data_IF_072662865993
#
_entry.id   IF_072662865993
#
_cell.length_a   1.000
_cell.length_b   1.000
_cell.length_c   1.000
_cell.angle_alpha   90.00
_cell.angle_beta   90.00
_cell.angle_gamma   90.00
#
_symmetry.space_group_name_H-M   'P 1'
#
loop_
_entity.id
_entity.type
_entity.pdbx_description
1 polymer ?
#
# COMPACT_ATOMS: atom_id res chain seq x y z
N UNK A 1 52.77 -30.84 -11.30
CA UNK A 1 54.11 -30.97 -11.59
C UNK A 1 54.64 -29.77 -12.04
N UNK A 2 55.54 -28.77 -11.18
CA UNK A 2 55.70 -28.89 -9.78
C UNK A 2 55.98 -27.38 -9.53
N UNK A 3 55.85 -27.04 -8.64
CA UNK A 3 56.66 -26.70 -7.26
C UNK A 3 58.04 -25.87 -7.01
N UNK A 4 57.48 -24.34 -6.95
CA UNK A 4 57.95 -23.59 -5.87
C UNK A 4 57.47 -22.10 -5.53
N UNK A 5 57.67 -22.55 -4.33
CA UNK A 5 58.05 -21.34 -3.61
C UNK A 5 59.03 -20.63 -3.36
N UNK A 6 59.64 -19.44 -2.68
CA UNK A 6 60.79 -18.91 -1.26
C UNK A 6 60.74 -17.87 -1.39
N UNK A 7 60.74 -17.32 0.15
CA UNK A 7 61.18 -16.10 0.70
C UNK A 7 60.66 -14.51 0.05
N UNK A 8 60.55 -13.52 0.67
CA UNK A 8 60.43 -13.42 1.98
C UNK A 8 62.00 -12.39 2.43
N UNK A 9 62.21 -11.20 3.00
CA UNK A 9 62.66 -10.17 3.58
C UNK A 9 64.06 -9.62 3.29
N UNK A 10 64.17 -8.25 3.00
CA UNK A 10 65.81 -7.55 3.99
C UNK A 10 65.09 -5.82 2.77
N UNK A 11 64.70 -5.43 3.74
CA UNK A 11 65.82 -4.30 4.31
C UNK A 11 66.84 -3.41 3.46
N UNK A 12 66.88 -2.05 3.20
CA UNK A 12 66.72 -0.68 3.66
C UNK A 12 67.24 0.71 3.36
N UNK A 13 67.27 1.64 4.32
CA UNK A 13 67.43 2.72 3.73
C UNK A 13 66.93 3.54 2.42
N UNK A 14 66.39 4.58 2.63
CA UNK A 14 66.52 6.04 2.29
C UNK A 14 67.17 6.95 1.15
N UNK A 15 66.97 8.22 0.83
CA UNK A 15 66.41 9.56 1.73
C UNK A 15 66.23 10.72 0.99
N UNK A 16 65.70 11.51 1.26
CA UNK A 16 65.38 12.96 1.39
C UNK A 16 63.61 12.92 0.45
N UNK A 17 63.57 14.19 0.70
CA UNK A 17 63.37 15.50 0.96
C UNK A 17 61.85 16.42 1.35
N UNK A 18 61.41 16.68 2.73
CA UNK A 18 60.70 18.19 3.06
C UNK A 18 60.43 18.48 4.54
N UNK A 19 60.25 19.97 4.84
CA UNK A 19 59.48 19.94 5.55
C UNK A 19 58.47 20.06 5.70
N UNK A 20 58.34 20.21 8.00
CA UNK A 20 58.86 20.96 8.70
C UNK A 20 57.72 21.90 9.76
N UNK A 21 57.53 21.27 10.54
CA UNK A 21 57.48 21.33 12.14
C UNK A 21 56.08 22.09 12.53
N UNK A 22 55.10 21.63 13.47
CA UNK A 22 54.15 22.38 14.09
C UNK A 22 54.77 22.21 15.56
N UNK A 23 54.72 23.36 16.44
CA UNK A 23 54.40 23.37 17.78
C UNK A 23 53.20 24.22 18.11
N UNK A 24 52.60 23.78 19.61
CA UNK A 24 51.60 24.47 20.08
C UNK A 24 51.68 24.56 21.56
N UNK A 25 51.10 25.41 21.69
CA UNK A 25 51.23 26.61 23.56
C UNK A 25 49.56 27.52 23.22
N UNK A 26 48.89 26.95 23.57
CA UNK A 26 47.92 27.11 24.87
C UNK A 26 47.55 28.41 25.53
N UNK A 27 46.07 28.60 25.54
CA UNK A 27 45.58 29.36 26.91
C UNK A 27 45.74 30.46 27.49
N UNK A 28 44.30 31.11 27.60
CA UNK A 28 43.58 32.46 28.26
C UNK A 28 43.79 33.80 27.75
N UNK A 29 41.81 34.34 27.34
CA UNK A 29 41.94 35.68 27.53
C UNK A 29 40.63 35.64 28.91
N UNK A 30 40.29 36.46 29.39
CA UNK A 30 39.46 36.65 30.77
C UNK A 30 38.82 38.66 30.57
N UNK A 31 37.87 38.44 30.79
CA UNK A 31 36.99 39.80 31.16
C UNK A 31 36.81 41.08 30.29
N UNK A 32 35.95 41.60 30.36
CA UNK A 32 34.44 41.79 30.73
C UNK A 32 33.04 42.74 30.61
N UNK A 33 31.82 42.31 30.59
CA UNK A 33 30.76 43.34 30.99
C UNK A 33 30.20 44.18 29.76
N UNK A 34 28.87 43.55 29.86
CA UNK A 34 27.88 44.71 29.61
C UNK A 34 26.72 43.74 29.91
N UNK A 35 25.30 44.87 30.65
CA UNK A 35 24.13 44.32 30.88
C UNK A 35 23.23 45.57 31.26
N UNK A 36 21.24 45.29 31.06
CA UNK A 36 20.97 44.60 30.43
C UNK A 36 19.37 45.48 30.37
N UNK A 37 18.26 44.95 30.86
CA UNK A 37 17.87 43.66 31.74
C UNK A 37 16.84 42.91 31.02
N UNK A 38 15.83 42.23 32.01
CA UNK A 38 15.18 40.87 30.99
C UNK A 38 13.44 41.15 31.24
N UNK A 39 12.70 40.89 30.23
CA UNK A 39 11.60 40.38 30.26
C UNK A 39 10.47 39.50 29.49
N UNK A 40 9.94 38.31 29.42
CA UNK A 40 8.78 38.18 28.32
C UNK A 40 9.14 37.04 27.95
N UNK A 41 8.06 35.75 27.98
CA UNK A 41 8.21 34.41 27.30
C UNK A 41 7.73 34.11 26.03
N UNK A 42 7.76 33.33 25.31
CA UNK A 42 7.25 32.64 24.36
C UNK A 42 6.49 33.39 23.28
N UNK A 43 7.47 33.77 21.66
CA UNK A 43 6.42 33.33 20.32
C UNK A 43 7.51 32.86 19.74
N UNK A 44 7.96 32.19 19.24
CA UNK A 44 8.46 31.23 18.21
C UNK A 44 7.66 31.42 16.74
N UNK A 45 7.80 32.40 16.21
CA UNK A 45 7.11 32.71 14.81
C UNK A 45 7.56 31.78 14.01
N UNK A 46 7.10 30.63 13.47
CA UNK A 46 7.74 30.04 12.58
C UNK A 46 7.36 30.47 10.98
N UNK A 47 8.71 30.97 10.50
CA UNK A 47 8.44 31.24 9.50
C UNK A 47 8.23 30.56 7.75
N UNK A 48 6.89 31.08 7.33
CA UNK A 48 6.36 30.34 6.14
C UNK A 48 7.36 30.48 4.68
N UNK A 49 8.57 28.87 4.65
CA UNK A 49 9.45 29.15 4.11
C UNK A 49 8.60 28.06 2.59
N UNK A 50 8.54 28.97 1.90
CA UNK A 50 7.87 28.58 0.14
C UNK A 50 8.68 27.90 -0.47
N UNK A 51 9.23 26.57 -0.58
CA UNK A 51 10.10 25.66 -1.09
C UNK A 51 9.44 24.30 -2.00
N UNK A 52 9.61 23.84 -3.23
CA UNK A 52 9.80 22.73 -3.42
C UNK A 52 8.70 21.79 -3.64
N UNK A 53 7.68 21.21 -4.50
CA UNK A 53 6.54 20.03 -4.31
C UNK A 53 7.39 18.97 -4.89
N UNK A 54 8.30 18.62 -3.76
CA UNK A 54 8.94 16.89 -4.17
C UNK A 54 7.75 15.92 -4.70
N UNK A 55 8.66 15.43 -5.87
CA UNK A 55 7.33 14.74 -6.49
C UNK A 55 7.59 13.33 -5.40
N UNK A 56 6.58 13.21 -4.56
CA UNK A 56 5.91 12.01 -3.48
C UNK A 56 6.11 10.43 -4.59
N UNK A 57 6.96 9.99 -4.24
CA UNK A 57 6.78 8.59 -4.49
C UNK A 57 6.06 7.62 -3.66
N UNK A 58 4.86 7.12 -4.26
CA UNK A 58 3.77 6.97 -3.89
C UNK A 58 3.74 5.48 -3.28
N UNK A 59 5.06 5.14 -2.52
CA UNK A 59 4.88 4.19 -1.60
C UNK A 59 3.78 3.61 -0.82
N UNK A 60 2.66 3.02 -1.58
CA UNK A 60 1.75 3.50 -1.00
C UNK A 60 1.43 2.33 0.54
N UNK A 61 1.69 2.61 1.22
CA UNK A 61 1.85 1.63 2.68
C UNK A 61 0.79 1.28 3.27
N UNK A 62 -0.23 1.56 2.62
CA UNK A 62 -1.58 1.23 3.61
C UNK A 62 -1.42 -0.71 3.72
N UNK A 63 -1.59 -0.48 5.17
CA UNK A 63 -1.31 -1.80 5.43
C UNK A 63 -2.35 -2.81 4.75
N UNK A 64 -1.99 -3.54 4.28
CA UNK A 64 -2.90 -4.72 3.38
C UNK A 64 -2.78 -6.29 4.17
N UNK A 65 -4.54 -6.02 4.93
CA UNK A 65 -4.95 -6.92 5.50
C UNK A 65 -6.31 -6.95 5.97
N UNK A 66 -7.23 -5.96 5.19
CA UNK A 66 -8.49 -6.58 4.71
C UNK A 66 -9.07 -7.96 4.29
N UNK A 67 -9.80 -8.14 5.31
CA UNK A 67 -10.72 -9.29 5.30
C UNK A 67 -11.91 -9.01 4.10
N UNK A 68 -11.65 -9.10 3.09
CA UNK A 68 -13.86 -8.86 2.29
C UNK A 68 -14.06 -10.35 2.91
N UNK A 69 -14.07 -11.15 3.27
CA UNK A 69 -14.80 -12.47 4.14
C UNK A 69 -15.69 -11.84 5.22
N UNK A 70 -17.38 -11.63 4.79
CA UNK A 70 -18.10 -11.16 6.20
C UNK A 70 -18.30 -9.92 5.81
N UNK A 71 -17.90 -9.21 4.77
CA UNK A 71 -17.73 -7.45 4.74
C UNK A 71 -18.54 -7.26 4.00
N UNK A 72 -19.79 -6.91 5.04
CA UNK A 72 -20.96 -6.02 3.65
C UNK A 72 -21.69 -4.74 4.20
N UNK A 73 -20.96 -4.22 2.89
CA UNK A 73 -20.99 -2.40 2.93
C UNK A 73 -22.67 -2.30 2.60
N UNK A 74 -23.23 -2.93 2.82
CA UNK A 74 -25.09 -3.01 2.24
C UNK A 74 -25.45 -1.60 3.13
N UNK A 75 -24.72 -1.91 4.69
CA UNK A 75 -24.88 -0.41 5.74
C UNK A 75 -24.38 0.80 5.12
N UNK A 76 -22.92 0.97 4.54
CA UNK A 76 -22.84 2.11 4.47
C UNK A 76 -23.51 3.08 2.86
N UNK A 77 -23.78 1.92 1.74
CA UNK A 77 -24.16 1.97 0.87
C UNK A 77 -25.56 2.67 0.94
N UNK A 78 -26.59 2.37 1.68
CA UNK A 78 -27.75 2.71 1.75
C UNK A 78 -28.28 3.28 2.42
N UNK A 79 -27.35 3.64 4.01
CA UNK A 79 -28.62 4.83 5.04
C UNK A 79 -27.81 5.80 5.14
N UNK A 80 -26.50 6.35 4.85
CA UNK A 80 -25.85 7.82 5.18
C UNK A 80 -24.70 8.14 4.16
N UNK A 81 -23.13 7.45 4.28
CA UNK A 81 -22.14 7.50 4.16
C UNK A 81 -21.98 7.83 2.93
N UNK A 82 -22.03 6.90 1.95
CA UNK A 82 -22.44 7.15 0.22
C UNK A 82 -23.48 8.64 -0.17
N UNK A 83 -24.39 9.06 0.81
CA UNK A 83 -24.75 10.41 0.43
C UNK A 83 -24.95 11.55 0.98
N UNK A 84 -24.20 11.76 1.92
CA UNK A 84 -23.68 12.63 3.12
C UNK A 84 -22.44 13.24 3.25
N UNK A 85 -21.79 12.39 2.20
CA UNK A 85 -20.39 12.83 1.89
C UNK A 85 -19.37 11.36 2.88
N UNK A 86 -18.06 11.29 2.64
CA UNK A 86 -17.46 11.29 3.79
C UNK A 86 -16.58 11.80 4.46
N UNK A 87 -18.02 12.55 4.91
CA UNK A 87 -17.46 14.16 6.00
C UNK A 87 -17.79 13.69 7.58
N UNK A 88 -16.82 14.64 8.23
CA UNK A 88 -17.85 14.31 9.64
C UNK A 88 -19.35 14.49 9.97
N UNK A 89 -19.46 15.41 8.88
CA UNK A 89 -21.49 15.53 9.16
C UNK A 89 -21.84 14.04 8.53
N UNK A 90 -20.99 12.99 7.10
CA UNK A 90 -21.71 11.39 6.90
C UNK A 90 -21.52 10.97 8.16
N UNK A 91 -20.81 10.81 8.53
CA UNK A 91 -19.99 10.05 9.98
C UNK A 91 -20.88 10.08 11.13
N UNK A 92 -21.21 11.66 11.33
CA UNK A 92 -22.25 11.64 12.64
C UNK A 92 -23.76 11.21 12.28
N UNK A 93 -24.31 10.28 11.50
CA UNK A 93 -25.81 10.41 10.75
C UNK A 93 -25.56 8.67 12.32
N UNK A 94 -26.72 8.63 12.75
CA UNK A 94 -27.52 7.64 13.16
C UNK A 94 -26.93 6.38 12.26
N UNK A 95 -27.65 6.49 10.81
CA UNK A 95 -27.41 5.47 9.62
C UNK A 95 -26.09 4.88 10.17
N UNK A 96 -25.00 5.69 9.93
CA UNK A 96 -23.39 5.34 10.09
C UNK A 96 -23.45 4.91 11.56
N UNK A 97 -23.78 5.32 12.34
CA UNK A 97 -23.63 4.98 13.90
C UNK A 97 -24.07 3.23 13.72
N UNK A 98 -25.28 3.05 13.39
CA UNK A 98 -25.77 1.40 13.60
C UNK A 98 -24.95 0.59 12.50
N UNK A 99 -24.57 1.26 11.34
CA UNK A 99 -23.54 0.47 10.61
C UNK A 99 -22.70 -0.59 11.42
N UNK A 100 -21.87 1.03 12.07
CA UNK A 100 -20.37 0.63 12.58
C UNK A 100 -20.59 -0.15 13.84
N UNK A 101 -22.12 0.14 14.77
CA UNK A 101 -22.48 -0.96 15.87
C UNK A 101 -22.65 -1.92 15.62
N UNK A 102 -22.97 -2.97 14.19
CA UNK A 102 -23.78 -4.22 13.43
C UNK A 102 -22.37 -4.87 13.33
N UNK A 103 -21.37 -5.16 13.27
CA UNK A 103 -20.09 -5.81 13.36
C UNK A 103 -18.90 -4.79 13.73
N UNK A 104 -19.13 -5.18 15.36
CA UNK A 104 -17.63 -4.58 16.10
C UNK A 104 -16.52 -5.29 15.93
N UNK A 105 -16.32 -6.34 14.88
CA UNK A 105 -14.99 -7.22 14.51
C UNK A 105 -14.40 -6.86 13.42
N UNK A 106 -15.11 -6.03 12.36
CA UNK A 106 -14.72 -5.56 10.83
C UNK A 106 -14.68 -4.24 10.80
N UNK A 107 -15.69 -3.28 11.40
CA UNK A 107 -15.69 -2.52 11.12
C UNK A 107 -14.71 -0.93 10.96
N UNK A 108 -13.91 -1.03 12.25
CA UNK A 108 -12.73 -0.04 12.11
C UNK A 108 -11.38 -0.48 10.98
N UNK A 109 -11.86 -1.83 10.27
CA UNK A 109 -10.69 -2.30 9.10
C UNK A 109 -11.11 -1.60 8.30
N UNK A 110 -12.54 -1.64 7.53
CA UNK A 110 -13.38 -1.50 6.67
C UNK A 110 -12.87 0.39 6.10
N UNK A 111 -13.67 0.99 7.49
CA UNK A 111 -13.19 2.87 7.69
C UNK A 111 -11.74 2.56 7.19
N UNK A 112 -10.49 1.92 7.86
CA UNK A 112 -9.30 2.29 7.30
C UNK A 112 -9.03 2.30 6.00
N UNK A 113 -9.37 1.45 4.99
CA UNK A 113 -9.39 1.09 3.77
C UNK A 113 -10.13 2.25 2.97
N UNK A 114 -11.78 2.79 3.38
CA UNK A 114 -12.50 3.13 2.96
C UNK A 114 -12.04 4.58 2.80
N UNK A 115 -11.12 4.78 4.28
CA UNK A 115 -11.21 6.40 4.28
C UNK A 115 -8.80 6.54 3.35
N UNK A 116 -8.26 5.49 3.36
CA UNK A 116 -7.11 5.49 2.93
C UNK A 116 -6.92 5.35 1.37
N UNK A 117 -7.92 4.64 0.72
CA UNK A 117 -8.68 4.77 -0.71
C UNK A 117 -9.49 6.38 -1.09
N UNK A 118 -10.46 6.48 -0.44
CA UNK A 118 -11.53 7.67 -0.60
C UNK A 118 -10.34 9.40 -0.99
N UNK A 119 -10.04 9.22 1.04
CA UNK A 119 -9.37 10.33 0.90
C UNK A 119 -7.76 11.05 0.99
N UNK A 120 -7.57 12.25 0.04
CA UNK A 120 -6.32 12.07 0.23
C UNK A 120 -5.37 12.15 1.36
N UNK A 121 -4.33 11.86 1.31
CA UNK A 121 -2.53 12.23 2.11
C UNK A 121 -3.05 13.44 2.95
N UNK A 122 -2.54 13.12 4.20
CA UNK A 122 -2.32 14.44 5.19
C UNK A 122 -3.99 14.69 5.79
N UNK A 123 -4.85 14.14 4.90
CA UNK A 123 -5.92 14.60 5.49
C UNK A 123 -6.67 13.08 6.44
N UNK A 124 -7.73 13.16 7.37
CA UNK A 124 -8.13 12.50 8.79
C UNK A 124 -8.94 12.19 8.43
N UNK A 125 -10.29 11.23 8.94
CA UNK A 125 -11.53 11.33 9.43
C UNK A 125 -11.44 10.72 10.72
N UNK A 126 -12.72 11.11 11.79
CA UNK A 126 -12.46 10.92 13.58
C UNK A 126 -13.87 10.47 13.21
N UNK A 127 -14.27 9.49 14.24
CA UNK A 127 -15.60 8.53 14.94
C UNK A 127 -15.38 8.91 16.43
N UNK A 128 -16.37 9.47 17.08
CA UNK A 128 -16.51 8.95 18.33
C UNK A 128 -17.74 8.14 18.56
N UNK A 129 -17.75 6.46 18.82
CA UNK A 129 -18.58 5.86 19.33
C UNK A 129 -19.68 6.37 20.80
N UNK A 130 -20.33 6.50 20.95
CA UNK A 130 -21.70 6.98 21.74
C UNK A 130 -21.16 5.73 22.59
N UNK A 131 -21.55 4.52 22.17
CA UNK A 131 -21.98 3.55 23.15
C UNK A 131 -20.42 3.27 23.82
N UNK A 132 -19.21 3.63 23.43
CA UNK A 132 -17.98 3.01 24.07
C UNK A 132 -17.21 4.11 24.30
N UNK A 133 -17.51 5.55 24.30
CA UNK A 133 -16.97 6.63 24.77
C UNK A 133 -15.15 6.37 23.39
N UNK A 134 -14.90 5.59 22.29
CA UNK A 134 -13.98 5.55 22.05
C UNK A 134 -13.62 5.88 20.75
N UNK A 135 -12.51 7.20 20.38
CA UNK A 135 -12.61 7.60 19.29
C UNK A 135 -11.44 7.37 18.25
N UNK A 136 -12.21 6.59 17.26
CA UNK A 136 -11.60 6.46 16.06
C UNK A 136 -10.99 7.46 15.08
N UNK A 137 -9.48 7.17 14.92
CA UNK A 137 -8.94 8.00 13.61
C UNK A 137 -8.41 6.96 12.65
N UNK A 138 -8.92 7.78 11.15
CA UNK A 138 -8.24 6.91 10.49
C UNK A 138 -7.61 8.11 8.96
N UNK A 139 -6.29 7.81 8.31
CA UNK A 139 -5.74 8.59 8.10
C UNK A 139 -6.24 8.46 6.09
N UNK A 140 -6.40 9.61 5.34
CA UNK A 140 -6.44 9.19 3.71
C UNK A 140 -5.32 9.02 3.48
N UNK A 141 -4.70 8.77 2.09
CA UNK A 141 -3.62 8.68 1.55
C UNK A 141 -3.93 8.71 -0.26
N UNK A 142 -4.55 7.73 -0.87
CA UNK A 142 -4.59 7.93 -2.43
C UNK A 142 -5.75 8.96 -2.93
N UNK A 143 -7.22 9.23 -2.38
CA UNK A 143 -7.44 10.50 -2.94
C UNK A 143 -8.63 10.25 -3.75
N UNK A 144 -8.89 8.81 -4.23
CA UNK A 144 -9.62 8.18 -5.14
C UNK A 144 -11.33 9.18 -5.29
N UNK A 145 -11.62 9.24 -4.60
CA UNK A 145 -13.24 10.28 -4.33
C UNK A 145 -13.21 11.46 -3.51
N UNK A 146 -12.44 12.29 -4.23
CA UNK A 146 -11.92 13.81 -3.14
C UNK A 146 -13.80 14.68 -3.38
N UNK A 147 -14.61 14.33 -4.43
CA UNK A 147 -15.84 15.04 -4.32
C UNK A 147 -16.73 14.17 -2.81
N UNK A 148 -16.29 12.93 -2.64
CA UNK A 148 -17.04 11.76 -1.65
C UNK A 148 -16.54 12.47 -0.25
N UNK A 149 -15.05 12.68 -0.55
CA UNK A 149 -14.38 12.78 0.78
C UNK A 149 -14.46 14.60 1.09
N UNK A 150 -14.64 15.65 0.28
CA UNK A 150 -15.13 16.84 0.37
C UNK A 150 -16.97 17.12 0.79
N UNK A 151 -17.35 15.79 1.40
CA UNK A 151 -18.25 16.12 1.65
C UNK A 151 -19.78 16.10 0.83
N UNK A 152 -19.14 16.05 -0.46
CA UNK A 152 -20.92 15.63 -1.66
C UNK A 152 -20.96 14.24 -1.53
N UNK A 153 -22.38 14.02 -2.10
CA UNK A 153 -22.83 12.51 -2.63
C UNK A 153 -21.47 11.56 -3.26
N UNK A 154 -21.15 10.57 -2.77
CA UNK A 154 -20.59 9.65 -3.85
C UNK A 154 -21.03 9.76 -5.29
N UNK A 155 -20.32 10.26 -6.70
CA UNK A 155 -20.81 9.82 -7.67
C UNK A 155 -20.23 7.93 -7.65
N UNK A 156 -21.19 7.36 -8.61
CA UNK A 156 -21.09 5.85 -9.16
C UNK A 156 -19.40 5.69 -9.84
N UNK A 157 -18.78 6.24 -10.19
CA UNK A 157 -17.16 6.50 -10.51
C UNK A 157 -16.18 6.25 -8.84
N UNK A 158 -16.60 7.23 -8.22
CA UNK A 158 -15.95 7.23 -6.91
C UNK A 158 -16.23 5.88 -6.22
N UNK A 159 -17.35 5.55 -5.77
CA UNK A 159 -18.02 4.18 -5.23
C UNK A 159 -16.95 2.98 -5.77
N UNK A 160 -16.94 2.83 -7.41
CA UNK A 160 -15.98 1.98 -8.22
C UNK A 160 -14.93 2.00 -7.99
N UNK A 161 -13.91 3.24 -8.03
CA UNK A 161 -12.41 2.74 -7.70
C UNK A 161 -12.40 2.85 -6.11
N UNK A 162 -12.99 3.44 -5.43
CA UNK A 162 -12.68 3.02 -3.59
C UNK A 162 -12.55 1.16 -3.93
N UNK A 163 -14.36 0.73 -4.54
CA UNK A 163 -14.17 -0.95 -4.18
C UNK A 163 -13.13 -1.37 -4.66
N UNK A 164 -12.79 -1.06 -5.66
CA UNK A 164 -11.25 -1.54 -7.03
C UNK A 164 -10.08 -1.90 -6.05
N UNK A 165 -9.78 -0.11 -5.16
CA UNK A 165 -8.67 -0.14 -4.22
C UNK A 165 -8.95 -0.83 -2.94
N UNK A 166 -10.21 -0.83 -2.62
CA UNK A 166 -10.19 -2.08 -1.05
C UNK A 166 -10.24 -3.13 -1.66
N UNK A 167 -10.62 -3.70 -3.17
CA UNK A 167 -9.96 -5.10 -3.44
C UNK A 167 -8.36 -5.13 -3.64
N UNK A 168 -7.95 -4.38 -4.14
CA UNK A 168 -6.73 -4.71 -4.45
C UNK A 168 -5.77 -4.41 -2.84
N UNK A 169 -6.38 -4.05 -1.92
CA UNK A 169 -6.05 -4.33 -0.76
C UNK A 169 -6.29 -5.71 0.29
N UNK A 170 -7.30 -6.37 -0.48
CA UNK A 170 -7.62 -7.42 -0.14
C UNK A 170 -6.81 -8.55 0.47
N UNK A 171 -6.46 -9.33 1.36
CA UNK A 171 -5.42 -10.09 2.19
C UNK A 171 -6.00 -11.33 2.93
N UNK A 172 -5.58 -12.70 1.79
CA UNK A 172 -6.30 -13.90 2.45
C UNK A 172 -6.06 -14.39 3.57
N UNK A 173 -4.27 -13.71 3.78
CA UNK A 173 -3.14 -14.45 4.73
C UNK A 173 -2.81 -13.51 5.80
N UNK A 174 -3.62 -12.21 5.67
CA UNK A 174 -3.33 -11.21 6.47
C UNK A 174 -1.30 -10.89 6.49
N UNK A 175 -1.18 -10.32 5.34
CA UNK A 175 0.19 -10.10 4.84
C UNK A 175 0.54 -8.63 4.07
N UNK A 176 1.24 -8.01 4.73
CA UNK A 176 1.63 -6.36 4.22
C UNK A 176 2.36 -6.79 3.09
N UNK A 177 1.95 -6.38 1.53
CA UNK A 177 2.95 -6.24 0.41
C UNK A 177 2.55 -4.97 -0.38
N UNK A 178 3.36 -4.28 0.05
CA UNK A 178 3.22 -2.90 -0.85
C UNK A 178 3.23 -2.74 -2.72
N UNK A 179 2.29 -2.08 -2.80
CA UNK A 179 1.50 -2.10 -4.25
C UNK A 179 1.82 -1.02 -4.89
N UNK A 180 1.90 -0.29 -5.63
CA UNK A 180 1.61 0.33 -6.70
C UNK A 180 0.36 0.30 -7.04
N UNK A 181 0.09 1.19 -7.03
CA UNK A 181 -1.78 1.56 -7.25
C UNK A 181 -1.93 2.95 -8.61
N UNK A 182 -2.05 1.78 -10.06
CA UNK A 182 -2.38 2.70 -11.00
C UNK A 182 -3.73 2.58 -11.37
N UNK A 183 -4.25 4.15 -12.30
CA UNK A 183 -5.67 3.66 -12.91
C UNK A 183 -5.86 5.04 -13.11
N UNK A 184 -7.51 5.27 -12.98
CA UNK A 184 -7.80 6.66 -12.50
C UNK A 184 -8.84 7.30 -11.72
N UNK A 185 -8.78 8.01 -11.02
CA UNK A 185 -9.87 8.42 -9.81
C UNK A 185 -11.50 7.95 -10.02
N UNK A 186 -12.51 8.88 -9.50
CA UNK A 186 -13.70 9.06 -9.33
C UNK A 186 -13.75 10.05 -10.52
N UNK A 187 -12.72 11.16 -10.80
CA UNK A 187 -13.25 12.07 -11.34
C UNK A 187 -12.89 11.57 -12.93
N UNK A 188 -12.08 10.70 -13.57
CA UNK A 188 -11.52 10.18 -14.12
C UNK A 188 -9.95 10.81 -14.34
N UNK A 189 -9.22 11.77 -13.61
CA UNK A 189 -7.94 12.12 -13.29
C UNK A 189 -7.24 10.95 -13.31
N UNK A 190 -5.92 10.56 -13.81
CA UNK A 190 -4.77 9.38 -13.31
C UNK A 190 -4.43 9.55 -12.25
N UNK A 191 -4.44 8.37 -11.50
CA UNK A 191 -3.76 8.64 -10.02
C UNK A 191 -2.47 8.81 -10.49
N UNK A 192 -1.75 9.60 -9.67
CA UNK A 192 0.45 9.91 -9.89
C UNK A 192 0.64 8.98 -9.74
N UNK A 193 1.66 8.65 -10.93
CA UNK A 193 3.04 7.36 -10.34
C UNK A 193 3.79 8.24 -11.21
N UNK A 194 4.96 7.48 -10.82
CA UNK A 194 6.70 7.49 -11.14
C UNK A 194 7.26 6.82 -12.00
N UNK A 195 8.26 6.99 -12.74
CA UNK A 195 9.05 5.79 -13.81
C UNK A 195 9.66 5.39 -12.74
N UNK A 196 10.55 5.90 -11.71
CA UNK A 196 10.94 4.86 -10.45
C UNK A 196 10.15 3.61 -9.80
N UNK A 197 9.00 4.23 -9.41
CA UNK A 197 8.12 3.29 -8.80
C UNK A 197 7.37 2.36 -9.94
N UNK A 198 7.44 2.24 -11.07
CA UNK A 198 6.96 1.60 -12.43
C UNK A 198 8.02 0.79 -12.62
N UNK A 199 9.35 0.87 -12.04
CA UNK A 199 10.89 -0.02 -12.05
C UNK A 199 10.75 -0.56 -10.84
N UNK A 200 10.58 -0.46 -9.80
CA UNK A 200 10.81 -0.65 -8.33
C UNK A 200 9.90 -1.50 -7.98
N UNK A 201 8.05 -1.18 -8.51
CA UNK A 201 7.00 -2.35 -8.87
C UNK A 201 6.55 -2.80 -10.40
N UNK A 202 7.98 -3.29 -10.95
CA UNK A 202 8.27 -4.06 -12.03
C UNK A 202 7.15 -5.04 -12.38
N UNK A 203 6.96 -6.17 -11.37
CA UNK A 203 5.94 -7.01 -11.49
C UNK A 203 4.64 -6.60 -11.86
N UNK A 204 3.92 -6.96 -12.61
CA UNK A 204 2.44 -6.45 -13.05
C UNK A 204 1.60 -7.64 -12.48
N UNK A 205 1.02 -7.14 -11.83
CA UNK A 205 0.06 -8.57 -10.81
C UNK A 205 -1.18 -8.54 -11.70
N UNK A 206 -2.14 -7.55 -11.07
CA UNK A 206 -3.77 -7.79 -11.79
C UNK A 206 -4.20 -6.26 -11.91
N UNK A 207 -5.86 -6.69 -12.06
CA UNK A 207 -7.08 -5.83 -11.96
C UNK A 207 -7.70 -5.80 -10.99
N UNK A 208 -8.42 -4.88 -10.58
CA UNK A 208 -9.38 -5.28 -9.28
C UNK A 208 -10.76 -4.18 -9.78
N UNK A 209 -11.81 -4.86 -9.72
CA UNK A 209 -12.76 -3.57 -10.03
C UNK A 209 -14.31 -3.95 -9.37
N UNK A 210 -15.50 -3.07 -9.50
CA UNK A 210 -16.88 -3.75 -9.24
C UNK A 210 -17.20 -2.65 -8.32
N UNK A 211 -18.31 -3.14 -7.34
CA UNK A 211 -18.87 -1.97 -6.47
C UNK A 211 -19.62 -2.56 -5.08
N UNK A 212 -18.32 -2.35 -4.04
CA UNK A 212 -19.09 -2.97 -2.89
C UNK A 212 -20.64 -1.98 -2.45
N UNK A 213 -20.97 -1.19 -2.53
CA UNK A 213 -21.28 0.12 -2.32
C UNK A 213 -22.92 0.16 -3.32
N UNK A 214 -23.36 -0.88 -4.20
CA UNK A 214 -24.67 -1.11 -4.33
C UNK A 214 -25.20 -2.34 -3.72
N UNK A 215 -24.52 -2.80 -2.52
CA UNK A 215 -25.38 -4.32 -2.27
C UNK A 215 -25.03 -5.19 -3.30
N UNK A 216 -25.18 -5.63 -4.25
CA UNK A 216 -25.08 -6.64 -5.16
C UNK A 216 -24.27 -6.99 -5.96
N UNK A 217 -23.43 -6.12 -6.69
CA UNK A 217 -22.59 -6.37 -7.72
C UNK A 217 -21.07 -7.45 -6.85
N UNK A 218 -20.70 -6.32 -5.56
CA UNK A 218 -19.45 -6.97 -5.23
C UNK A 218 -18.22 -6.33 -6.03
N UNK A 219 -17.27 -7.79 -5.89
CA UNK A 219 -15.78 -6.90 -6.20
C UNK A 219 -14.71 -8.32 -7.24
N UNK A 220 -14.39 -8.18 -8.01
CA UNK A 220 -13.44 -9.00 -9.25
C UNK A 220 -12.01 -8.95 -9.22
N UNK A 221 -11.57 -9.53 -9.44
CA UNK A 221 -9.87 -9.58 -9.81
C UNK A 221 -9.64 -10.36 -10.51
N UNK A 222 -8.42 -9.97 -11.64
CA UNK A 222 -8.22 -10.81 -13.07
C UNK A 222 -6.79 -10.52 -12.67
N UNK A 223 -6.01 -11.42 -13.37
CA UNK A 223 -5.21 -11.46 -13.69
C UNK A 223 -3.99 -10.80 -14.79
N UNK A 224 -3.06 -9.61 -14.15
CA UNK A 224 -2.60 -8.57 -15.44
C UNK A 224 -1.03 -9.54 -16.37
N UNK A 225 -1.09 -10.85 -16.59
CA UNK A 225 -0.17 -11.53 -17.19
C UNK A 225 1.31 -12.03 -16.16
N UNK A 226 1.21 -11.94 -14.76
CA UNK A 226 1.44 -12.19 -14.10
C UNK A 226 1.92 -14.42 -13.93
N UNK A 227 2.79 -14.51 -14.17
CA UNK A 227 3.08 -16.27 -14.26
C UNK A 227 3.78 -16.47 -13.71
N UNK A 228 3.96 -17.65 -12.80
CA UNK A 228 4.30 -18.28 -11.69
C UNK A 228 5.46 -19.78 -12.21
N UNK A 229 6.42 -19.99 -11.90
CA UNK A 229 6.52 -20.94 -11.48
C UNK A 229 6.03 -22.35 -10.91
N UNK A 230 6.77 -23.74 -11.26
CA UNK A 230 6.02 -24.52 -9.90
C UNK A 230 6.23 -24.32 -8.55
N UNK A 231 7.70 -23.75 -8.56
CA UNK A 231 8.15 -23.53 -6.85
C UNK A 231 7.83 -22.24 -6.26
N UNK A 232 7.44 -21.45 -7.57
CA UNK A 232 7.18 -19.94 -6.54
C UNK A 232 5.51 -20.06 -5.87
N UNK A 233 5.39 -19.18 -5.17
CA UNK A 233 3.74 -18.53 -4.87
C UNK A 233 3.90 -16.71 -4.76
N UNK A 234 2.37 -15.97 -4.72
CA UNK A 234 2.24 -15.27 -4.23
C UNK A 234 0.95 -15.19 -3.35
N UNK A 235 1.39 -14.30 -2.23
CA UNK A 235 0.48 -13.95 -1.31
C UNK A 235 -1.67 -13.60 -2.04
N UNK A 236 -0.68 -12.67 -2.90
CA UNK A 236 -2.09 -12.27 -4.29
C UNK A 236 -3.07 -13.03 -5.07
N UNK A 237 -3.80 -14.40 -4.77
CA UNK A 237 -4.53 -14.88 -5.06
C UNK A 237 -5.43 -14.62 -6.09
N UNK A 238 -5.94 -13.34 -5.70
CA UNK A 238 -7.01 -12.73 -6.81
C UNK A 238 -6.53 -12.09 -8.46
N UNK A 239 -5.07 -12.48 -8.49
CA UNK A 239 -4.44 -12.13 -10.05
C UNK A 239 -3.86 -13.25 -9.96
N UNK A 240 -3.55 -14.07 -9.33
CA UNK A 240 -2.83 -15.54 -10.09
C UNK A 240 -3.19 -15.83 -11.11
N UNK A 241 -2.69 -16.25 -12.11
CA UNK A 241 -2.77 -17.11 -13.44
C UNK A 241 -3.34 -18.68 -12.90
N UNK A 242 -4.19 -19.01 -13.48
CA UNK A 242 -4.49 -20.39 -13.05
C UNK A 242 -4.73 -20.73 -11.36
N UNK A 243 -5.80 -19.63 -11.44
CA UNK A 243 -5.80 -20.14 -9.55
C UNK A 243 -7.55 -20.56 -9.85
N UNK A 244 -8.13 -21.80 -9.81
CA UNK A 244 -9.63 -22.31 -10.91
C UNK A 244 -10.51 -22.68 -9.61
N UNK A 245 -9.99 -23.05 -8.20
CA UNK A 245 -10.33 -22.66 -7.15
C UNK A 245 -11.33 -21.65 -6.28
N UNK A 246 -12.30 -20.88 -7.18
CA UNK A 246 -12.80 -19.73 -6.80
C UNK A 246 -13.02 -19.48 -5.59
N UNK A 247 -13.19 -20.21 -4.70
CA UNK A 247 -13.50 -20.44 -2.94
C UNK A 247 -11.71 -19.94 -2.65
N UNK A 248 -10.63 -19.64 -3.36
CA UNK A 248 -9.49 -19.75 -2.96
C UNK A 248 -9.32 -17.64 -2.96
N UNK A 249 -10.15 -17.14 -3.67
CA UNK A 249 -10.51 -15.99 -3.90
C UNK A 249 -11.58 -15.14 -2.90
N UNK A 250 -12.87 -15.90 -2.78
CA UNK A 250 -13.93 -15.61 -1.92
C UNK A 250 -13.64 -14.39 -0.62
N UNK A 251 -14.34 -13.50 -0.66
CA UNK A 251 -15.88 -13.39 -1.54
C UNK A 251 -15.39 -12.51 -2.61
N UNK A 252 -14.57 -12.10 -3.13
CA UNK A 252 -14.06 -12.09 -4.35
C UNK A 252 -13.79 -12.47 -5.99
N UNK A 253 -14.65 -12.74 -6.79
CA UNK A 253 -14.54 -13.47 -7.62
C UNK A 253 -13.45 -13.01 -8.96
N UNK A 254 -12.95 -14.40 -8.81
CA UNK A 254 -11.51 -14.78 -9.72
C UNK A 254 -12.36 -14.52 -11.20
N UNK A 255 -12.20 -13.66 -11.89
CA UNK A 255 -12.65 -13.53 -13.79
C UNK A 255 -11.90 -14.04 -14.93
N UNK A 256 -10.55 -13.95 -14.35
CA UNK A 256 -9.68 -14.49 -15.61
C UNK A 256 -8.64 -13.84 -15.90
N UNK A 257 -8.35 -13.20 -17.17
CA UNK A 257 -7.38 -12.15 -17.55
C UNK A 257 -8.12 -10.48 -17.48
N UNK A 258 -7.14 -9.37 -17.37
CA UNK A 258 -7.52 -8.73 -17.34
C UNK A 258 -7.34 -7.65 -18.54
N UNK A 259 -6.83 -8.81 -19.85
CA UNK A 259 -7.01 -8.23 -21.22
C UNK A 259 -8.05 -8.86 -21.97
N UNK A 260 -8.84 -9.91 -21.16
CA UNK A 260 -10.49 -10.24 -21.72
C UNK A 260 -11.72 -8.80 -21.50
N UNK A 261 -11.32 -7.94 -20.27
CA UNK A 261 -12.82 -7.23 -20.08
C UNK A 261 -12.27 -5.81 -19.62
N UNK A 262 -11.07 -5.69 -19.29
CA UNK A 262 -10.14 -4.02 -19.54
C UNK A 262 -9.73 -3.39 -20.86
N UNK A 263 -10.15 -2.19 -20.83
CA UNK A 263 -9.43 -1.38 -21.73
C UNK A 263 -7.99 -0.43 -21.18
N UNK A 264 -6.86 -0.93 -21.66
CA UNK A 264 -5.41 -0.26 -21.40
C UNK A 264 -5.35 1.22 -21.74
N UNK A 265 -4.89 2.06 -20.91
CA UNK A 265 -4.47 3.50 -21.34
C UNK A 265 -3.48 3.73 -22.38
N UNK A 266 -3.02 4.38 -23.44
CA UNK A 266 -2.54 4.76 -24.11
C UNK A 266 -1.17 4.61 -24.16
N UNK A 267 -0.39 4.19 -23.15
CA UNK A 267 0.64 4.48 -23.06
C UNK A 267 0.61 2.85 -22.08
N UNK A 268 0.09 1.49 -22.54
CA UNK A 268 -0.44 0.75 -21.86
C UNK A 268 0.21 0.05 -20.45
N UNK A 269 0.20 1.15 -19.60
CA UNK A 269 1.03 1.20 -18.47
C UNK A 269 -0.40 0.50 -17.33
N UNK A 270 -1.74 0.98 -17.68
CA UNK A 270 -2.64 0.59 -16.64
C UNK A 270 -4.53 0.29 -17.53
N UNK A 271 -4.91 0.46 -16.88
CA UNK A 271 -6.43 0.08 -17.43
C UNK A 271 -7.23 1.03 -17.16
N UNK A 272 -8.00 2.08 -18.27
CA UNK A 272 -9.11 2.85 -17.54
C UNK A 272 -10.35 2.48 -17.41
N UNK A 273 -10.91 1.40 -17.92
CA UNK A 273 -12.06 0.86 -17.79
C UNK A 273 -11.83 -0.57 -17.66
N UNK A 274 -13.10 -1.71 -16.81
CA UNK A 274 -13.46 -2.77 -17.31
C UNK A 274 -14.92 -3.05 -17.39
N UNK A 275 -15.14 -3.37 -18.55
CA UNK A 275 -16.62 -4.31 -18.13
C UNK A 275 -17.10 -5.40 -17.93
N UNK A 276 -17.70 -6.38 -17.22
CA UNK A 276 -17.91 -7.09 -17.27
C UNK A 276 -19.29 -7.45 -16.37
N UNK A 277 -20.05 -8.65 -17.04
CA UNK A 277 -21.65 -8.31 -16.73
C UNK A 277 -22.88 -7.29 -17.35
N UNK A 278 -21.97 -6.74 -18.47
CA UNK A 278 -22.69 -5.54 -18.68
C UNK A 278 -23.06 -4.47 -18.15
N UNK A 279 -21.76 -4.37 -17.19
CA UNK A 279 -21.56 -2.80 -16.90
C UNK A 279 -19.98 -2.58 -16.75
N UNK A 280 -20.33 -1.36 -16.81
CA UNK A 280 -18.42 -0.94 -17.09
C UNK A 280 -18.02 0.14 -15.56
N UNK A 281 -16.59 -0.74 -15.14
CA UNK A 281 -16.22 -0.15 -13.85
C UNK A 281 -15.03 0.35 -14.10
N UNK A 282 -14.70 1.51 -13.32
CA UNK A 282 -13.92 1.81 -12.58
C UNK A 282 -12.58 1.18 -11.96
N UNK A 283 -11.33 0.68 -12.80
CA UNK A 283 -10.46 -0.22 -12.00
C UNK A 283 -9.57 0.07 -11.87
N UNK A 284 -8.66 -0.69 -10.28
CA UNK A 284 -7.29 -0.06 -10.35
C UNK A 284 -6.96 -1.30 -10.66
N UNK A 285 -5.16 -1.16 -11.72
CA UNK A 285 -4.50 -1.85 -11.89
C UNK A 285 -3.35 -1.72 -10.68
N UNK A 286 -2.78 -3.22 -10.48
CA UNK A 286 -1.56 -3.19 -9.23
C UNK A 286 -0.21 -3.62 -10.27
N UNK A 287 0.85 -3.15 -8.94
CA UNK A 287 2.10 -4.01 -9.53
C UNK A 287 2.65 -4.11 -7.58
N UNK A 288 3.57 -5.53 -8.28
CA UNK A 288 3.92 -5.40 -6.81
C UNK A 288 5.66 -6.03 -7.12
N UNK A 289 6.16 -6.13 -5.60
CA UNK A 289 8.13 -5.86 -5.80
C UNK A 289 8.42 -7.35 -6.47
N UNK A 290 9.34 -7.64 -6.78
CA UNK A 290 9.71 -8.94 -7.52
C UNK A 290 9.85 -9.71 -6.06
N UNK A 291 10.64 -8.81 -5.33
CA UNK A 291 10.83 -10.24 -3.52
C UNK A 291 9.29 -10.09 -2.81
N UNK A 292 8.11 -9.76 -3.42
CA UNK A 292 6.85 -10.55 -2.59
C UNK A 292 6.39 -11.75 -4.07
N UNK A 293 7.56 -12.29 -4.96
CA UNK A 293 6.89 -13.32 -5.22
C UNK A 293 8.10 -14.59 -4.82
N UNK A 294 7.23 -15.46 -3.75
CA UNK A 294 7.97 -16.31 -2.79
C UNK A 294 8.52 -17.41 -3.54
N UNK A 295 9.37 -18.33 -3.56
CA UNK A 295 10.05 -19.30 -3.97
C UNK A 295 10.37 -20.60 -2.80
N UNK A 296 10.24 -21.84 -3.11
CA UNK A 296 10.43 -22.85 -2.37
C UNK A 296 11.45 -23.14 -2.65
N UNK A 297 12.40 -23.51 -1.54
CA UNK A 297 14.20 -23.26 -1.53
C UNK A 297 14.82 -22.05 -1.21
N UNK A 298 14.21 -20.72 -0.99
CA UNK A 298 14.39 -19.58 -0.83
C UNK A 298 15.10 -19.60 0.60
N UNK A 299 14.77 -20.47 1.54
CA UNK A 299 15.33 -20.50 3.24
C UNK A 299 13.82 -20.15 3.90
N UNK A 300 13.02 -19.44 3.34
CA UNK A 300 11.89 -18.67 4.59
C UNK A 300 11.08 -19.08 4.06
N UNK A 301 9.99 -20.56 5.07
CA UNK A 301 8.78 -21.09 5.12
C UNK A 301 7.67 -19.59 5.21
N UNK A 302 6.91 -19.41 3.71
CA UNK A 302 6.18 -18.15 3.82
C UNK A 302 4.83 -18.95 4.01
N UNK A 303 3.72 -17.89 4.53
CA UNK A 303 2.41 -18.44 4.54
C UNK A 303 1.75 -19.10 3.22
N UNK A 304 1.87 -18.79 2.24
CA UNK A 304 1.82 -19.30 0.94
C UNK A 304 1.80 -20.84 0.61
N UNK A 305 3.04 -21.21 1.46
CA UNK A 305 4.01 -21.97 1.44
C UNK A 305 3.55 -23.50 2.97
N UNK A 306 3.34 -24.91 2.30
CA UNK A 306 3.16 -25.96 3.57
C UNK A 306 4.50 -26.49 3.56
N UNK A 307 4.42 -27.29 4.69
CA UNK A 307 5.41 -28.84 4.65
C UNK A 307 4.82 -29.89 3.96
N UNK A 308 6.00 -30.66 3.80
CA UNK A 308 6.12 -31.72 2.56
C UNK A 308 7.40 -32.18 2.28
N UNK A 309 7.44 -32.81 1.30
CA UNK A 309 8.58 -33.65 0.42
C UNK A 309 9.26 -33.13 -0.62
N UNK A 310 8.33 -32.04 -0.91
CA UNK A 310 8.39 -31.68 -2.22
C UNK A 310 9.37 -30.17 -2.66
N UNK A 311 9.05 -29.80 -3.85
CA UNK A 311 9.46 -28.50 -4.23
C UNK A 311 8.44 -27.65 -4.79
N UNK A 312 7.49 -27.34 -4.23
CA UNK A 312 6.47 -26.59 -4.62
C UNK A 312 5.70 -25.65 -3.29
N UNK A 313 5.00 -24.95 -3.55
CA UNK A 313 5.00 -24.09 -2.10
C UNK A 313 3.39 -24.77 -1.79
N UNK A 314 3.06 -25.79 -1.84
CA UNK A 314 2.07 -26.64 -1.67
C UNK A 314 2.29 -28.05 -0.64
N UNK A 315 3.82 -28.29 -0.90
CA UNK A 315 4.63 -29.49 -0.43
C UNK A 315 6.24 -29.22 -0.48
N UNK A 316 6.74 -28.26 0.52
CA UNK A 316 8.35 -27.58 0.53
C UNK A 316 8.69 -27.85 1.43
N UNK A 317 9.78 -28.97 1.12
CA UNK A 317 10.61 -29.61 2.27
C UNK A 317 11.71 -29.03 2.45
N UNK A 318 12.39 -27.97 2.02
CA UNK A 318 13.39 -27.27 1.77
C UNK A 318 13.37 -26.21 2.77
N UNK A 319 12.40 -25.44 2.63
CA UNK A 319 11.92 -24.17 3.36
C UNK A 319 10.89 -24.02 4.86
N UNK A 320 9.85 -24.96 4.76
CA UNK A 320 8.96 -25.51 5.69
C UNK A 320 9.41 -26.84 5.97
N UNK A 321 10.23 -27.80 5.85
CA UNK A 321 10.55 -29.25 6.88
C UNK A 321 9.33 -29.97 6.16
N UNK A 322 9.58 -31.11 6.61
CA UNK A 322 8.45 -32.25 6.00
C UNK A 322 7.43 -32.12 7.56
N UNK A 323 6.02 -32.54 7.32
CA UNK A 323 4.62 -32.57 7.78
C UNK A 323 5.28 -33.38 9.51
N UNK A 324 4.52 -33.04 10.53
CA UNK A 324 3.90 -34.16 11.61
C UNK A 324 2.90 -35.09 11.15
#
# INVERSE_FOLDING_TARGET
MLLKTFESRRSGWELRLAAGWVWGVALTLVCTIGCGPAGGPDEETSELTTGEFGSTTQDVTIPNGLSLNGLSLNGLSLNGLSLNGLSLNGLSTSSFRSWFQADPTTRNEVMKYVVACAVPSGQTRTFTDSNTNITYTWNGDLGLATSWAGGSAATTAELQVVSACMAAHANKFGIHVTLSILGLNGAGTTIPYTSQELTDYGVKEGCFFGNLFDGSTGTFGANDGLTLTSSQSSPRVCALPGSPNSSQCVPMTYVGSCSTYCTRDATNTFYTSCTYNGVTYRPITTRMKAADIYSCGDGVCQATEKCGTGTTPASCAADCGACP
#
